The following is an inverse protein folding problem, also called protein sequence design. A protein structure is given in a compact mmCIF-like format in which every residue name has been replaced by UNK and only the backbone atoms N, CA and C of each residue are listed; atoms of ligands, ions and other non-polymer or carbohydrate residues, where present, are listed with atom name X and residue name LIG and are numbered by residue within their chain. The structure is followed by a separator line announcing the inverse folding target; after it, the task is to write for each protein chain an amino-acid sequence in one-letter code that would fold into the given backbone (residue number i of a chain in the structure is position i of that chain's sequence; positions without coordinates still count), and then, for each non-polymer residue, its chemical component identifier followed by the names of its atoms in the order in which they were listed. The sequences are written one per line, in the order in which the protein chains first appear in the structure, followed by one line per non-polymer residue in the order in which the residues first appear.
data_IF_291905652576
#
_entry.id   IF_291905652576
#
_cell.length_a   1.000
_cell.length_b   1.000
_cell.length_c   1.000
_cell.angle_alpha   90.00
_cell.angle_beta   90.00
_cell.angle_gamma   90.00
#
_symmetry.space_group_name_H-M   'P 1'
#
loop_
_entity.id
_entity.type
_entity.pdbx_description
1 polymer ?
#
# COMPACT_ATOMS: atom_id res chain seq x y z
N UNK A 1 11.46 9.60 -7.13
CA UNK A 1 10.63 9.07 -7.33
C UNK A 1 9.77 9.77 -6.54
N UNK A 2 9.49 9.95 -5.42
CA UNK A 2 8.44 10.19 -4.65
C UNK A 2 8.15 11.78 -4.59
N UNK A 3 9.61 12.53 -4.74
CA UNK A 3 9.76 13.92 -4.88
C UNK A 3 8.10 14.25 -6.81
N UNK A 4 8.75 13.90 -7.82
CA UNK A 4 8.22 13.55 -8.53
C UNK A 4 7.28 13.30 -8.44
N UNK A 5 6.85 12.07 -8.35
CA UNK A 5 5.24 11.47 -7.81
C UNK A 5 4.33 12.83 -7.52
N UNK A 6 5.07 13.69 -6.76
CA UNK A 6 4.10 14.59 -5.77
C UNK A 6 3.72 15.51 -6.47
N UNK A 7 4.69 15.86 -7.14
CA UNK A 7 4.86 17.31 -8.04
C UNK A 7 3.93 17.01 -9.13
N UNK A 8 4.29 15.96 -9.61
CA UNK A 8 3.26 15.39 -11.16
C UNK A 8 1.21 15.05 -10.71
N UNK A 9 1.24 15.10 -9.51
CA UNK A 9 0.03 15.04 -8.84
C UNK A 9 -0.48 16.24 -7.98
N UNK A 10 0.23 17.47 -7.90
CA UNK A 10 -0.45 18.59 -7.36
C UNK A 10 -1.56 18.98 -7.28
N UNK A 11 -2.27 18.98 -8.06
CA UNK A 11 -3.38 19.48 -8.91
C UNK A 11 -4.80 18.25 -7.80
N UNK A 12 -4.06 16.84 -7.74
CA UNK A 12 -4.91 16.15 -6.78
C UNK A 12 -5.07 17.17 -5.11
N UNK A 13 -3.91 17.25 -4.38
CA UNK A 13 -4.11 18.21 -3.15
C UNK A 13 -4.78 19.57 -3.38
N UNK A 14 -4.72 20.01 -4.45
CA UNK A 14 -5.56 21.23 -4.72
C UNK A 14 -6.92 20.52 -4.42
N UNK A 15 -7.18 19.75 -5.05
CA UNK A 15 -8.98 19.32 -5.57
C UNK A 15 -9.32 18.80 -3.80
N UNK A 16 -8.52 18.14 -2.93
CA UNK A 16 -8.92 18.17 -1.74
C UNK A 16 -10.06 19.24 -0.80
N UNK A 17 -9.83 20.11 -0.85
CA UNK A 17 -10.49 21.26 -0.73
C UNK A 17 -11.64 21.44 -1.60
N UNK A 18 -11.88 20.77 -2.77
CA UNK A 18 -13.50 21.75 -3.70
C UNK A 18 -13.99 20.06 -4.07
N UNK A 19 -15.65 20.50 -3.78
CA UNK A 19 -16.13 19.67 -4.07
C UNK A 19 -16.88 18.80 -3.37
N UNK A 20 -17.92 18.28 -3.87
CA UNK A 20 -18.82 17.31 -2.79
C UNK A 20 -17.77 15.99 -2.37
N UNK A 21 -17.71 15.47 -1.31
CA UNK A 21 -17.54 14.00 -0.53
C UNK A 21 -18.44 13.41 -0.83
N UNK A 22 -17.95 12.21 -2.23
CA UNK A 22 -18.81 11.49 -2.09
C UNK A 22 -17.71 9.93 -1.41
N UNK A 23 -18.43 9.02 -0.95
CA UNK A 23 -18.05 7.42 -0.05
C UNK A 23 -16.67 6.92 -0.89
N UNK A 24 -16.52 7.01 -2.08
CA UNK A 24 -15.52 6.42 -2.52
C UNK A 24 -14.21 7.60 -2.61
N UNK A 25 -14.73 8.73 -2.99
CA UNK A 25 -13.52 10.29 -2.76
C UNK A 25 -13.09 9.93 -1.23
N UNK A 26 -14.28 9.98 -0.36
CA UNK A 26 -13.57 9.72 1.05
C UNK A 26 -12.69 8.66 1.31
N UNK A 27 -12.78 7.19 1.06
CA UNK A 27 -12.21 6.44 1.30
C UNK A 27 -10.78 6.50 0.31
N UNK A 28 -10.79 7.14 -0.42
CA UNK A 28 -9.48 6.98 -1.74
C UNK A 28 -8.36 8.47 -0.52
N UNK A 29 -8.93 9.63 -0.91
CA UNK A 29 -8.36 10.34 0.22
C UNK A 29 -7.55 9.76 1.52
N UNK A 30 -9.01 9.13 2.30
CA UNK A 30 -8.08 8.55 3.46
C UNK A 30 -6.87 7.69 3.25
N UNK A 31 -6.92 6.93 2.36
CA UNK A 31 -5.86 6.37 2.22
C UNK A 31 -4.54 6.75 1.22
N UNK A 32 -4.47 7.87 0.53
CA UNK A 32 -3.41 8.75 -0.08
C UNK A 32 -3.14 9.70 1.26
N UNK A 33 -4.10 10.21 2.02
CA UNK A 33 -3.50 11.32 3.11
C UNK A 33 -2.46 10.17 4.00
N UNK A 34 -3.41 9.15 4.44
CA UNK A 34 -2.61 8.15 5.58
C UNK A 34 -0.84 7.72 4.82
N UNK A 35 -1.02 7.27 3.40
CA UNK A 35 -0.05 6.49 2.62
C UNK A 35 1.39 7.70 2.67
N UNK A 36 0.96 9.06 2.60
CA UNK A 36 1.87 10.26 2.42
C UNK A 36 2.21 10.34 3.83
N UNK A 37 1.55 10.31 4.79
CA UNK A 37 1.81 10.46 6.19
C UNK A 37 3.13 9.24 6.60
N UNK A 38 2.61 8.00 6.30
CA UNK A 38 3.16 6.97 6.38
C UNK A 38 4.74 6.97 5.70
N UNK A 39 4.73 7.12 4.15
CA UNK A 39 6.07 7.96 3.72
C UNK A 39 7.12 8.43 4.08
N UNK A 40 6.30 9.73 4.78
CA UNK A 40 7.12 10.96 5.19
C UNK A 40 7.56 10.33 6.94
N UNK A 41 6.65 9.80 7.99
CA UNK A 41 7.34 8.85 8.62
C UNK A 41 8.82 8.06 8.12
N UNK A 42 8.18 7.17 7.28
CA UNK A 42 9.44 6.49 7.08
C UNK A 42 10.70 7.27 6.31
N UNK A 43 10.71 8.26 5.22
CA UNK A 43 11.95 9.12 5.39
C UNK A 43 12.71 9.57 6.71
N UNK A 44 11.94 10.47 7.53
CA UNK A 44 12.15 10.95 8.62
C UNK A 44 13.12 9.62 9.87
N UNK A 45 12.50 9.02 9.18
CA UNK A 45 13.01 7.70 10.36
C UNK A 45 14.51 7.36 9.88
N UNK A 46 14.58 7.15 8.25
CA UNK A 46 15.57 6.80 7.60
C UNK A 46 16.52 7.40 8.10
N UNK A 47 16.19 9.22 8.16
CA UNK A 47 17.77 10.18 8.10
C UNK A 47 18.35 9.69 9.86
N UNK A 48 16.97 9.49 10.65
CA UNK A 48 17.49 9.46 12.40
C UNK A 48 18.19 8.04 12.18
N UNK A 49 18.09 6.98 11.69
CA UNK A 49 18.75 5.19 11.62
C UNK A 49 20.18 5.43 10.85
N UNK A 50 20.37 6.43 10.07
CA UNK A 50 21.48 6.21 9.02
C UNK A 50 22.79 6.92 9.84
N UNK A 51 23.44 5.90 10.19
CA UNK A 51 24.74 6.01 10.74
C UNK A 51 26.07 6.39 10.16
N UNK A 52 25.90 6.19 8.88
CA UNK A 52 26.81 7.07 7.76
C UNK A 52 26.44 7.93 6.80
N UNK A 53 25.24 7.84 6.50
CA UNK A 53 24.86 9.50 5.45
C UNK A 53 24.91 10.49 5.85
N UNK A 54 23.86 10.32 7.11
CA UNK A 54 23.43 11.26 8.03
C UNK A 54 23.97 11.64 9.14
N UNK A 55 25.37 10.89 8.91
CA UNK A 55 26.31 10.77 11.15
C UNK A 55 26.51 12.54 10.79
N UNK A 56 27.10 13.18 10.08
CA UNK A 56 27.00 14.76 10.31
C UNK A 56 26.04 15.41 11.09
N UNK A 57 25.00 15.12 11.27
CA UNK A 57 23.70 15.59 11.76
C UNK A 57 23.55 15.45 13.32
N UNK A 58 24.44 14.16 13.79
CA UNK A 58 24.53 13.99 15.23
C UNK A 58 23.16 13.88 15.94
N UNK A 59 22.41 13.65 15.43
CA UNK A 59 21.08 13.70 15.85
C UNK A 59 20.60 12.46 16.57
N UNK A 60 20.59 12.35 17.98
CA UNK A 60 19.93 11.25 18.97
C UNK A 60 19.53 10.97 18.21
N UNK A 61 18.67 9.33 19.25
CA UNK A 61 17.19 9.15 18.99
C UNK A 61 16.80 7.94 17.61
N UNK A 62 18.38 7.31 17.55
CA UNK A 62 18.22 5.70 16.28
C UNK A 62 17.71 4.88 17.37
N UNK A 63 17.27 4.35 18.42
CA UNK A 63 15.98 3.57 18.83
C UNK A 63 14.86 4.03 18.48
N UNK A 64 14.62 5.01 18.44
CA UNK A 64 13.31 5.43 18.49
C UNK A 64 12.73 5.58 16.57
N UNK A 65 14.13 5.94 16.10
CA UNK A 65 14.35 6.08 14.72
C UNK A 65 13.90 4.60 14.47
N UNK A 66 14.63 3.37 14.65
CA UNK A 66 14.29 2.35 14.12
C UNK A 66 12.71 1.74 14.33
N UNK A 67 12.30 2.15 15.43
CA UNK A 67 11.22 1.34 15.72
C UNK A 67 10.01 2.29 14.79
N UNK A 68 9.96 3.46 14.73
CA UNK A 68 9.43 4.36 13.96
C UNK A 68 9.49 3.68 12.07
N UNK A 69 10.46 3.36 11.82
CA UNK A 69 11.37 2.99 10.69
C UNK A 69 10.35 1.85 10.27
N UNK A 70 10.55 0.92 10.96
CA UNK A 70 9.78 -0.78 10.79
C UNK A 70 8.86 -0.39 10.78
N UNK A 71 7.84 0.37 11.80
CA UNK A 71 6.77 0.26 11.92
C UNK A 71 5.80 1.11 10.32
N UNK A 72 6.54 2.14 10.39
CA UNK A 72 6.45 2.66 8.94
C UNK A 72 6.59 2.49 7.60
N UNK A 73 7.72 1.41 7.44
CA UNK A 73 8.03 0.65 6.12
C UNK A 73 6.91 -0.62 6.08
N UNK A 74 6.43 -1.24 6.69
CA UNK A 74 5.08 -2.38 7.37
C UNK A 74 3.92 -1.39 6.73
N UNK A 75 3.75 -0.43 7.42
CA UNK A 75 2.31 0.47 6.77
C UNK A 75 2.22 0.92 5.60
N UNK A 76 3.59 1.52 4.97
CA UNK A 76 3.55 2.39 3.76
C UNK A 76 3.42 1.07 2.76
N UNK A 77 4.04 -0.13 2.80
CA UNK A 77 3.40 -1.36 2.17
C UNK A 77 2.18 -1.85 2.08
N UNK A 78 1.61 -1.72 2.86
CA UNK A 78 -0.07 -1.82 3.18
C UNK A 78 -0.60 -1.05 2.16
N UNK A 79 -0.39 0.45 2.54
CA UNK A 79 -0.91 1.62 2.11
C UNK A 79 -0.90 1.75 0.61
N UNK A 80 0.57 1.33 0.21
CA UNK A 80 0.58 1.12 -0.78
C UNK A 80 -0.03 0.17 -2.24
N UNK A 81 -0.34 -0.77 -1.56
CA UNK A 81 -0.96 -1.98 -1.98
C UNK A 81 -2.39 -1.45 -2.17
N UNK A 82 -2.45 -1.05 -1.03
CA UNK A 82 -4.05 -0.09 -1.35
C UNK A 82 -4.58 0.58 -1.99
N UNK A 83 -3.70 1.91 -2.14
CA UNK A 83 -3.24 2.45 -3.69
C UNK A 83 -3.23 2.43 -4.75
N UNK A 84 -2.20 1.33 -5.02
CA UNK A 84 -2.34 0.54 -6.23
C UNK A 84 -3.99 0.18 -6.82
N UNK A 85 -4.88 -0.82 -5.91
CA UNK A 85 -5.80 -1.24 -5.74
C UNK A 85 -6.59 0.13 -6.54
N UNK A 86 -6.95 0.87 -6.18
CA UNK A 86 -7.45 2.10 -6.12
C UNK A 86 -7.38 2.77 -7.76
N UNK A 87 -6.17 2.37 -8.58
CA UNK A 87 -5.78 2.73 -10.09
C UNK A 87 -5.98 1.81 -10.46
N UNK A 88 -6.29 0.36 -10.35
CA UNK A 88 -6.38 -0.60 -10.92
C UNK A 88 -7.50 -0.39 -12.25
N UNK A 89 -8.68 0.75 -12.15
CA UNK A 89 -9.97 0.53 -13.11
C UNK A 89 -9.87 1.05 -14.25
N UNK A 90 -8.67 1.96 -14.56
CA UNK A 90 -8.75 2.16 -15.92
C UNK A 90 -7.69 0.86 -16.79
N UNK A 91 -7.24 0.39 -15.87
CA UNK A 91 -6.10 -0.93 -16.79
C UNK A 91 -7.20 -2.38 -16.83
N UNK A 92 -8.07 -2.38 -15.86
CA UNK A 92 -9.08 -3.45 -16.14
C UNK A 92 -10.33 -2.82 -17.27
N UNK A 93 -10.65 -1.44 -17.26
CA UNK A 93 -11.45 -1.20 -18.47
C UNK A 93 -10.82 -1.13 -19.96
N UNK A 94 -9.53 -0.97 -20.05
CA UNK A 94 -9.05 -1.19 -21.35
C UNK A 94 -8.86 -2.80 -21.48
N UNK A 95 -8.73 -3.42 -20.21
CA UNK A 95 -9.18 -4.78 -20.71
C UNK A 95 -10.16 -5.98 -21.45
N UNK A 96 -11.53 -5.10 -21.16
CA UNK A 96 -12.84 -4.89 -21.26
C UNK A 96 -13.01 -5.47 -22.70
N UNK A 97 -12.07 -4.97 -23.45
CA UNK A 97 -12.21 -4.88 -25.62
C UNK A 97 -12.04 -6.65 -25.24
N UNK A 98 -11.11 -7.33 -24.60
CA UNK A 98 -10.90 -8.72 -24.67
C UNK A 98 -11.01 -9.25 -23.54
N UNK A 99 -12.36 -9.47 -24.02
CA UNK A 99 -13.36 -10.61 -22.53
C UNK A 99 -12.49 -11.71 -22.10
N UNK A 100 -11.23 -12.30 -22.59
CA UNK A 100 -11.08 -13.59 -22.57
C UNK A 100 -9.71 -13.46 -21.59
N UNK A 101 -9.28 -12.16 -21.73
CA UNK A 101 -8.15 -11.79 -20.91
C UNK A 101 -8.28 -11.26 -19.78
N UNK A 102 -9.29 -10.70 -19.63
CA UNK A 102 -10.31 -9.79 -18.43
C UNK A 102 -10.59 -10.39 -17.41
N UNK A 103 -11.15 -12.18 -18.06
CA UNK A 103 -11.00 -12.99 -17.47
C UNK A 103 -10.13 -14.18 -16.68
N UNK A 104 -9.05 -14.04 -17.46
CA UNK A 104 -7.94 -15.07 -16.75
C UNK A 104 -7.42 -13.67 -16.35
N UNK A 105 -7.23 -12.43 -15.85
CA UNK A 105 -6.26 -11.46 -15.20
C UNK A 105 -7.23 -11.43 -13.95
N UNK A 106 -8.25 -11.71 -13.77
CA UNK A 106 -9.69 -11.41 -12.27
C UNK A 106 -9.41 -12.93 -12.00
N UNK A 107 -9.01 -14.16 -12.11
CA UNK A 107 -8.82 -15.43 -11.86
C UNK A 107 -7.74 -15.25 -11.16
N UNK A 108 -6.93 -15.02 -11.89
CA UNK A 108 -5.31 -14.57 -11.60
C UNK A 108 -5.07 -13.99 -10.38
N UNK A 109 -5.95 -12.65 -10.18
CA UNK A 109 -5.63 -11.56 -9.31
C UNK A 109 -6.13 -12.33 -8.25
N UNK A 110 -7.46 -12.89 -8.08
CA UNK A 110 -8.32 -13.62 -6.82
C UNK A 110 -7.29 -14.55 -6.24
N UNK A 111 -6.39 -15.73 -7.68
CA UNK A 111 -5.68 -16.60 -6.52
C UNK A 111 -4.75 -16.09 -6.07
N UNK A 112 -4.11 -15.34 -6.75
CA UNK A 112 -2.44 -14.29 -5.83
C UNK A 112 -3.06 -13.79 -4.42
N UNK A 113 -4.18 -13.34 -4.13
CA UNK A 113 -4.81 -12.59 -3.34
C UNK A 113 -5.26 -13.76 -2.55
N UNK A 114 -5.49 -15.17 -2.46
CA UNK A 114 -5.78 -16.08 -1.63
C UNK A 114 -5.09 -16.25 -1.05
N UNK A 115 -3.95 -17.09 -1.85
CA UNK A 115 -2.23 -17.07 -1.64
C UNK A 115 -1.72 -16.17 -0.55
N UNK A 116 -1.82 -14.53 -1.16
CA UNK A 116 -1.22 -13.60 0.16
C UNK A 116 -1.80 -13.12 0.73
N UNK A 117 -3.18 -13.98 1.12
CA UNK A 117 -3.77 -13.72 2.63
C UNK A 117 -3.41 -14.46 3.52
N UNK A 118 -2.38 -15.70 2.91
CA UNK A 118 -2.28 -17.01 4.03
C UNK A 118 -0.53 -16.39 3.74
N UNK A 119 0.17 -15.77 3.31
CA UNK A 119 1.10 -15.61 3.67
C UNK A 119 1.26 -14.56 4.62
N UNK A 120 0.21 -13.25 4.71
CA UNK A 120 0.11 -12.64 5.52
C UNK A 120 0.19 -13.23 6.88
N UNK A 121 -0.32 -14.32 7.08
CA UNK A 121 -0.89 -14.93 8.32
C UNK A 121 0.79 -15.91 8.53
N UNK A 122 0.95 -16.32 7.50
CA UNK A 122 2.01 -17.11 7.80
C UNK A 122 3.51 -16.57 7.98
N UNK A 123 3.42 -15.34 7.53
CA UNK A 123 4.75 -14.56 8.08
C UNK A 123 4.49 -13.75 9.04
N UNK A 124 3.39 -13.71 9.86
CA UNK A 124 2.80 -12.85 10.89
C UNK A 124 3.00 -11.84 10.49
N UNK A 125 2.81 -11.41 9.53
CA UNK A 125 2.97 -9.61 9.31
C UNK A 125 2.53 -8.78 10.01
N UNK A 126 1.19 -8.65 10.29
CA UNK A 126 0.46 -8.25 11.26
C UNK A 126 1.77 -7.78 12.62
N UNK A 127 2.23 -8.87 13.14
CA UNK A 127 3.24 -8.05 14.18
C UNK A 127 4.03 -7.09 13.67
N UNK A 128 3.99 -6.82 12.40
CA UNK A 128 5.45 -5.82 11.64
C UNK A 128 4.40 -4.65 12.23
N UNK A 129 3.48 -4.48 11.27
CA UNK A 129 2.55 -3.58 11.46
C UNK A 129 1.81 -2.93 12.95
N UNK A 130 1.93 -3.48 13.90
CA UNK A 130 1.67 -3.06 15.30
C UNK A 130 2.81 -3.39 16.18
N UNK A 131 4.27 -3.24 15.62
CA UNK A 131 5.34 -3.85 16.72
C UNK A 131 5.29 -4.15 17.88
N UNK A 132 4.56 -5.37 17.14
CA UNK A 132 4.29 -6.98 18.65
C UNK A 132 5.74 -7.38 18.63
N UNK A 133 6.53 -7.56 17.97
CA UNK A 133 8.24 -7.64 17.40
C UNK A 133 9.46 -7.01 17.10
N UNK A 134 10.33 -6.47 17.81
CA UNK A 134 11.18 -5.85 17.70
C UNK A 134 12.25 -6.61 16.77
N UNK A 135 11.87 -8.04 16.91
CA UNK A 135 12.98 -8.75 15.64
C UNK A 135 12.45 -9.85 14.72
N UNK A 136 12.32 -10.02 14.15
CA UNK A 136 12.39 -11.26 13.13
C UNK A 136 12.88 -11.66 11.81
N UNK A 137 13.62 -12.88 12.59
CA UNK A 137 14.74 -13.52 11.81
C UNK A 137 14.32 -13.63 10.27
N UNK A 138 15.21 -13.49 9.50
CA UNK A 138 15.64 -13.73 7.94
C UNK A 138 15.51 -15.81 7.75
N UNK A 139 14.09 -16.01 7.34
CA UNK A 139 14.17 -17.07 6.68
C UNK A 139 15.26 -17.42 5.85
N UNK A 140 16.78 -18.19 5.94
CA UNK A 140 17.59 -17.89 5.28
C UNK A 140 17.55 -19.15 4.11
N UNK A 141 16.54 -20.15 4.52
CA UNK A 141 16.07 -21.63 3.74
C UNK A 141 15.33 -21.02 2.62
N UNK A 142 14.34 -19.99 2.90
CA UNK A 142 13.42 -19.60 1.16
C UNK A 142 14.60 -18.59 0.57
N UNK A 143 14.20 -19.32 -0.80
CA UNK A 143 15.13 -18.35 -1.86
C UNK A 143 14.39 -16.80 -2.30
N UNK A 144 15.53 -16.28 -2.76
CA UNK A 144 15.10 -14.54 -2.37
C UNK A 144 13.73 -14.77 -3.77
N UNK A 145 13.86 -15.39 -4.81
CA UNK A 145 12.66 -15.15 -5.67
C UNK A 145 11.29 -15.87 -4.89
N UNK A 146 11.45 -16.65 -4.09
CA UNK A 146 9.98 -17.05 -3.01
C UNK A 146 9.75 -16.31 -2.09
N UNK A 147 10.30 -15.09 -1.99
CA UNK A 147 10.57 -13.68 -0.97
C UNK A 147 9.71 -12.79 -1.46
N UNK A 148 10.01 -12.80 -3.04
CA UNK A 148 9.68 -11.27 -4.03
C UNK A 148 8.02 -11.89 -4.29
N UNK A 149 8.16 -13.47 -4.71
CA UNK A 149 6.39 -14.12 -5.26
C UNK A 149 5.81 -13.68 -3.82
N UNK A 150 6.11 -14.20 -2.75
CA UNK A 150 4.79 -14.05 -1.26
C UNK A 150 4.92 -12.46 -1.35
N UNK A 151 5.83 -11.70 -1.45
CA UNK A 151 5.70 -10.27 -1.18
C UNK A 151 4.63 -9.84 -2.48
N UNK A 152 4.60 -9.96 -3.60
CA UNK A 152 3.57 -9.49 -4.69
C UNK A 152 2.48 -10.28 -4.29
N UNK A 153 2.29 -11.52 -4.16
CA UNK A 153 0.94 -11.68 -3.63
C UNK A 153 0.22 -11.28 -2.36
N UNK A 154 1.35 -10.95 -1.50
CA UNK A 154 0.66 -9.91 -0.16
C UNK A 154 0.13 -8.86 -0.78
N UNK A 155 0.79 -7.98 -1.76
CA UNK A 155 0.41 -6.70 -2.12
C UNK A 155 -0.70 -7.13 -2.86
N UNK A 156 -1.01 -8.05 -3.74
CA UNK A 156 -2.10 -8.65 -4.57
C UNK A 156 -2.86 -8.71 -3.87
N UNK A 157 -3.48 -9.19 -2.66
CA UNK A 157 -4.33 -9.51 -1.94
C UNK A 157 -4.76 -8.39 -1.17
N UNK A 158 -3.61 -7.24 -0.71
CA UNK A 158 -4.56 -5.31 -0.16
C UNK A 158 -5.16 -4.80 -1.59
N UNK A 159 -4.54 -5.16 -2.89
CA UNK A 159 -4.89 -4.24 -3.63
C UNK A 159 -6.07 -4.59 -4.92
N UNK A 160 -6.29 -6.11 -4.54
CA UNK A 160 -7.90 -6.03 -4.76
C UNK A 160 -8.68 -5.99 -3.82
N UNK A 161 -8.74 -5.83 -2.56
CA UNK A 161 -9.36 -5.44 -1.78
C UNK A 161 -10.11 -4.13 -1.56
N UNK A 162 -8.99 -3.24 -2.34
CA UNK A 162 -9.14 -2.03 -2.32
C UNK A 162 -9.97 -1.38 -3.47
N UNK A 163 -9.33 -2.37 -4.88
CA UNK A 163 -10.45 -2.12 -5.98
C UNK A 163 -11.69 -2.98 -5.77
N UNK A 164 -12.36 -3.56 -5.37
CA UNK A 164 -13.37 -4.50 -5.18
C UNK A 164 -14.38 -3.22 -4.27
N UNK A 165 -13.93 -3.19 -3.09
CA UNK A 165 -14.20 -2.10 -1.67
C UNK A 165 -14.52 -0.91 -2.73
N UNK A 166 -13.61 -0.36 -3.71
CA UNK A 166 -13.74 1.36 -4.47
C UNK A 166 -15.71 0.85 -5.19
N UNK A 167 -15.36 -0.71 -6.01
CA UNK A 167 -16.55 -0.80 -6.91
C UNK A 167 -17.37 -0.96 -6.22
N UNK A 168 -17.71 -1.45 -5.00
CA UNK A 168 -18.80 -2.05 -4.25
C UNK A 168 -19.53 -0.21 -3.91
N UNK A 169 -18.79 0.69 -3.28
CA UNK A 169 -19.44 2.01 -2.96
C UNK A 169 -19.21 2.40 -4.07
N UNK A 170 -18.84 2.33 -5.63
CA UNK A 170 -19.58 3.07 -6.00
C UNK A 170 -20.66 2.08 -6.70
N UNK A 171 -21.17 1.55 -6.73
CA UNK A 171 -22.41 0.62 -7.12
C UNK A 171 -23.35 1.54 -5.80
N UNK A 172 -23.24 1.07 -4.61
CA UNK A 172 -23.99 1.29 -3.07
C UNK A 172 -24.33 3.05 -3.60
N UNK A 173 -23.49 3.76 -3.76
CA UNK A 173 -23.14 5.55 -4.59
C UNK A 173 -24.51 5.50 -5.62
N UNK A 174 -24.76 5.12 -6.34
CA UNK A 174 -25.62 4.66 -7.58
C UNK A 174 -27.44 4.89 -7.22
N UNK A 175 -27.07 3.45 -6.13
CA UNK A 175 -28.55 3.26 -5.86
C UNK A 175 -29.74 4.29 -5.01
N UNK A 176 -28.34 5.17 -3.81
CA UNK A 176 -29.39 6.29 -3.17
C UNK A 176 -29.39 7.23 -4.18
N UNK A 177 -29.30 7.58 -5.28
CA UNK A 177 -29.56 8.73 -6.45
C UNK A 177 -30.57 8.47 -7.05
N UNK A 178 -31.37 7.19 -6.70
CA UNK A 178 -32.78 6.68 -7.59
C UNK A 178 -34.06 6.77 -6.50
#
# INVERSE_FOLDING_TARGET
LFIAHTILNFRWYQSLFKGKYTPTRTTSAIINIALLVAMLCCMVSSVLVSGKVFAFLNLGGARIGRTLHLVSTAWVFVLMSLHLGLHLAPFANKLKKHRQFLWAGRIIAVLLAAYGVYVFVDRAFYEELFYLTEFKFFDTDKSAALYFFETIAMSSAFATLSYYGKKLLQMKSRQTKI
#
